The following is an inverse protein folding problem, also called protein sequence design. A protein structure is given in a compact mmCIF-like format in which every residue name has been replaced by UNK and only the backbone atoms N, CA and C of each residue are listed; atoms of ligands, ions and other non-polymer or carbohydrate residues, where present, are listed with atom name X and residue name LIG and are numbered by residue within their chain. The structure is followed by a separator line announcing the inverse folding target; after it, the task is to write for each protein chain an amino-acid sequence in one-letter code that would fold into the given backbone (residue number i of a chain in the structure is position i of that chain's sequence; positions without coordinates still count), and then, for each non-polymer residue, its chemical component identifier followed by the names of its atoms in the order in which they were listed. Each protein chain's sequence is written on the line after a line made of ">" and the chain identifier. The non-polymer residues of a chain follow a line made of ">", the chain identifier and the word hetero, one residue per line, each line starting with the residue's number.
data_IF_785876458422
#
_entry.id   IF_785876458422
#
_cell.length_a   1.000
_cell.length_b   1.000
_cell.length_c   1.000
_cell.angle_alpha   90.00
_cell.angle_beta   90.00
_cell.angle_gamma   90.00
#
_symmetry.space_group_name_H-M   'P 1'
#
loop_
_entity.id
_entity.type
_entity.pdbx_description
1 polymer ?
#
# COMPACT_ATOMS: atom_id res chain seq x y z
N UNK A 1 -93.86 -15.14 5.36
CA UNK A 1 -94.03 -14.43 4.44
C UNK A 1 -93.45 -13.27 3.97
N UNK A 2 -93.46 -13.34 2.54
CA UNK A 2 -91.95 -12.30 1.69
C UNK A 2 -92.29 -10.88 1.93
N UNK A 3 -90.93 -9.97 1.87
CA UNK A 3 -91.54 -8.50 1.51
C UNK A 3 -89.66 -7.97 1.35
N UNK A 4 -89.70 -7.75 -0.03
CA UNK A 4 -88.32 -7.26 -0.44
C UNK A 4 -87.84 -5.36 -0.23
N UNK A 5 -86.69 -5.81 -0.70
CA UNK A 5 -85.74 -4.83 -1.26
C UNK A 5 -85.81 -3.14 -0.95
N UNK A 6 -84.77 -2.52 -0.84
CA UNK A 6 -84.10 -1.35 -1.36
C UNK A 6 -82.62 -1.35 -1.26
N UNK A 7 -81.91 -1.01 -2.61
CA UNK A 7 -80.55 -0.81 -3.08
C UNK A 7 -79.79 0.62 -2.35
N UNK A 8 -78.77 0.89 -1.96
CA UNK A 8 -78.11 2.47 -2.20
C UNK A 8 -76.96 1.82 -3.01
N UNK A 9 -76.03 2.22 -4.36
CA UNK A 9 -75.52 2.92 -4.60
C UNK A 9 -74.23 3.31 -4.15
N UNK A 10 -72.95 2.92 -4.65
CA UNK A 10 -71.94 3.29 -5.85
C UNK A 10 -71.09 4.16 -5.01
N UNK A 11 -69.34 3.48 -5.49
CA UNK A 11 -68.51 4.07 -5.54
C UNK A 11 -67.81 5.25 -5.12
N UNK A 12 -66.65 5.46 -4.96
CA UNK A 12 -65.24 4.17 -5.61
C UNK A 12 -64.04 4.42 -4.64
N UNK A 13 -63.64 3.13 -4.57
CA UNK A 13 -62.31 2.79 -4.00
C UNK A 13 -61.28 2.99 -5.74
N UNK A 14 -61.05 3.68 -5.90
CA UNK A 14 -60.30 3.35 -6.92
C UNK A 14 -58.34 4.39 -6.86
N UNK A 15 -58.26 4.69 -5.76
CA UNK A 15 -57.31 5.52 -5.21
C UNK A 15 -56.36 5.04 -4.78
N UNK A 16 -56.12 4.01 -4.07
CA UNK A 16 -55.16 3.82 -3.39
C UNK A 16 -53.91 2.86 -4.51
N UNK A 17 -54.48 2.11 -5.66
CA UNK A 17 -53.97 1.19 -6.52
C UNK A 17 -52.71 2.24 -7.38
N UNK A 18 -53.60 3.52 -7.73
CA UNK A 18 -52.49 3.98 -8.43
C UNK A 18 -51.71 4.71 -8.04
N UNK A 19 -51.37 4.99 -6.59
CA UNK A 19 -49.89 5.08 -5.91
C UNK A 19 -49.16 4.38 -6.28
N UNK A 20 -49.58 3.25 -5.81
CA UNK A 20 -48.56 2.06 -5.84
C UNK A 20 -47.62 2.00 -7.02
N UNK A 21 -48.44 1.71 -8.11
CA UNK A 21 -47.96 1.22 -9.33
C UNK A 21 -46.79 2.98 -9.70
N UNK A 22 -46.94 4.33 -9.08
CA UNK A 22 -46.01 5.47 -9.87
C UNK A 22 -44.95 4.81 -8.25
N UNK A 23 -44.71 4.13 -7.31
CA UNK A 23 -43.43 4.11 -6.36
C UNK A 23 -43.02 2.83 -6.87
N UNK A 24 -43.09 2.34 -8.03
CA UNK A 24 -42.72 0.92 -8.89
C UNK A 24 -42.14 1.69 -10.05
N UNK A 25 -42.27 2.99 -10.84
CA UNK A 25 -41.86 3.45 -12.28
C UNK A 25 -40.86 3.92 -11.76
N UNK A 26 -39.62 3.70 -10.78
CA UNK A 26 -38.66 4.48 -10.45
C UNK A 26 -37.38 3.30 -10.98
N UNK A 27 -37.54 2.09 -11.05
CA UNK A 27 -36.17 1.58 -11.34
C UNK A 27 -35.50 1.98 -12.67
N UNK A 28 -34.54 2.59 -12.00
CA UNK A 28 -33.26 3.20 -13.30
C UNK A 28 -32.83 2.15 -13.61
N UNK A 29 -32.89 1.57 -15.13
CA UNK A 29 -31.52 0.52 -15.63
C UNK A 29 -30.64 1.08 -15.79
N UNK A 30 -29.71 0.64 -15.30
CA UNK A 30 -28.43 1.18 -15.77
C UNK A 30 -28.00 1.24 -17.10
N UNK A 31 -27.43 2.43 -17.31
CA UNK A 31 -27.05 1.81 -19.02
C UNK A 31 -25.38 3.11 -18.68
N UNK A 32 -24.63 2.17 -19.54
CA UNK A 32 -23.12 2.45 -20.00
C UNK A 32 -23.05 4.11 -20.16
N UNK A 33 -22.06 4.94 -19.22
CA UNK A 33 -21.75 6.07 -19.64
C UNK A 33 -21.21 6.53 -20.86
N UNK A 34 -21.51 7.57 -21.52
CA UNK A 34 -21.43 7.87 -22.92
C UNK A 34 -20.12 9.11 -23.08
N UNK A 35 -19.46 9.48 -22.35
CA UNK A 35 -18.85 10.08 -22.22
C UNK A 35 -16.90 9.98 -22.58
N UNK A 36 -16.14 10.48 -22.97
CA UNK A 36 -14.40 9.97 -22.83
C UNK A 36 -14.06 11.13 -21.63
N UNK A 37 -14.11 9.80 -20.53
CA UNK A 37 -13.50 9.90 -19.34
C UNK A 37 -11.57 10.53 -19.00
N UNK A 38 -11.29 9.51 -20.21
CA UNK A 38 -9.92 8.89 -20.42
C UNK A 38 -9.36 10.26 -21.03
N UNK A 39 -9.61 11.42 -21.50
CA UNK A 39 -8.81 12.53 -22.21
C UNK A 39 -8.78 13.27 -20.77
N UNK A 40 -9.48 13.41 -20.02
CA UNK A 40 -9.07 14.09 -18.50
C UNK A 40 -8.09 13.34 -17.85
N UNK A 41 -8.54 11.85 -17.23
CA UNK A 41 -7.18 10.88 -17.25
C UNK A 41 -6.10 11.35 -17.90
N UNK A 42 -5.91 11.35 -19.00
CA UNK A 42 -4.29 11.26 -19.67
C UNK A 42 -3.77 12.55 -19.33
N UNK A 43 -4.51 13.86 -19.26
CA UNK A 43 -4.38 15.27 -19.02
C UNK A 43 -3.33 14.95 -17.63
N UNK A 44 -3.72 14.35 -16.73
CA UNK A 44 -3.45 14.76 -15.54
C UNK A 44 -2.51 13.39 -14.64
N UNK A 45 -1.79 12.57 -15.91
CA UNK A 45 -1.25 10.74 -15.52
C UNK A 45 0.14 11.00 -15.38
N UNK A 46 0.64 10.21 -14.54
CA UNK A 46 2.05 10.41 -14.51
C UNK A 46 2.72 9.76 -15.36
N UNK A 47 3.74 9.97 -16.12
CA UNK A 47 4.25 9.39 -17.61
C UNK A 47 5.33 9.07 -16.74
N UNK A 48 6.06 7.63 -17.19
CA UNK A 48 7.22 7.31 -17.54
C UNK A 48 7.82 6.06 -18.58
N UNK A 49 8.66 6.20 -18.84
CA UNK A 49 9.92 5.48 -20.32
C UNK A 49 10.75 4.93 -19.84
N UNK A 50 10.65 3.48 -20.18
CA UNK A 50 11.87 2.47 -20.20
C UNK A 50 11.42 1.28 -20.96
N UNK A 51 12.87 1.29 -21.62
CA UNK A 51 13.20 0.05 -22.73
C UNK A 51 12.26 0.50 -23.78
N UNK A 52 11.92 1.45 -24.16
CA UNK A 52 11.10 1.42 -25.40
C UNK A 52 9.47 0.99 -25.14
N UNK A 53 9.14 1.50 -23.71
CA UNK A 53 7.85 1.13 -23.56
C UNK A 53 8.14 2.69 -22.45
N UNK A 54 6.30 3.34 -22.77
CA UNK A 54 5.99 4.18 -22.23
C UNK A 54 4.33 4.02 -21.20
N UNK A 55 4.85 4.52 -20.17
CA UNK A 55 3.89 3.78 -19.49
C UNK A 55 2.89 5.29 -18.60
N UNK A 56 1.68 5.72 -18.74
CA UNK A 56 0.97 6.55 -17.86
C UNK A 56 -0.18 5.64 -17.34
N UNK A 57 -0.28 6.35 -15.67
CA UNK A 57 -1.36 5.63 -15.46
C UNK A 57 -1.68 7.25 -14.65
N UNK A 58 -3.23 7.27 -14.09
CA UNK A 58 -3.83 7.59 -12.99
C UNK A 58 -4.81 7.19 -12.43
N UNK A 59 -4.50 7.70 -10.93
CA UNK A 59 -6.36 7.02 -10.08
C UNK A 59 -7.28 7.67 -9.94
N UNK A 60 -8.46 7.19 -10.74
CA UNK A 60 -9.88 7.56 -10.74
C UNK A 60 -9.84 8.74 -9.62
N UNK A 61 -11.05 9.64 -10.00
CA UNK A 61 -11.72 10.48 -8.81
C UNK A 61 -13.09 9.78 -8.81
N UNK A 62 -13.50 10.21 -7.69
CA UNK A 62 -14.98 10.20 -7.93
C UNK A 62 -15.83 10.48 -9.18
N UNK A 63 -15.56 11.74 -9.39
CA UNK A 63 -15.76 12.47 -10.55
C UNK A 63 -15.60 11.49 -11.99
N UNK A 64 -14.71 10.56 -11.84
CA UNK A 64 -14.08 10.09 -13.10
C UNK A 64 -15.35 8.58 -12.91
N UNK A 65 -15.12 7.94 -11.79
CA UNK A 65 -15.48 6.81 -11.89
C UNK A 65 -17.25 7.36 -12.28
N UNK A 66 -18.02 8.20 -11.93
CA UNK A 66 -19.69 8.59 -11.89
C UNK A 66 -19.49 8.35 -13.43
N UNK A 67 -18.07 9.66 -14.18
CA UNK A 67 -18.04 9.71 -15.83
C UNK A 67 -18.08 8.09 -16.50
N UNK A 68 -17.24 7.26 -16.10
CA UNK A 68 -16.71 5.82 -16.29
C UNK A 68 -17.70 4.98 -15.94
N UNK A 69 -18.37 4.99 -14.94
CA UNK A 69 -18.68 3.43 -14.42
C UNK A 69 -20.27 3.64 -14.42
N UNK A 70 -20.59 4.88 -14.38
CA UNK A 70 -22.49 5.77 -13.52
C UNK A 70 -22.68 4.74 -12.18
N UNK A 71 -21.28 4.24 -11.70
CA UNK A 71 -22.14 4.08 -10.26
C UNK A 71 -20.92 4.65 -9.15
N UNK A 72 -20.95 4.32 -8.20
CA UNK A 72 -19.90 4.53 -6.91
C UNK A 72 -19.72 3.06 -6.47
N UNK A 73 -17.89 2.97 -7.11
CA UNK A 73 -17.32 1.70 -6.97
C UNK A 73 -16.24 2.33 -5.64
N UNK A 74 -16.59 3.45 -5.33
CA UNK A 74 -14.94 4.10 -4.54
C UNK A 74 -15.74 3.23 -3.17
N UNK A 75 -17.62 3.67 -2.99
CA UNK A 75 -17.96 3.27 -1.87
C UNK A 75 -17.85 2.11 -0.86
N UNK A 76 -17.47 0.87 -2.03
CA UNK A 76 -17.17 -0.31 -2.19
C UNK A 76 -16.11 -0.65 -1.51
N UNK A 77 -15.08 0.63 -1.02
CA UNK A 77 -13.15 0.20 -0.55
C UNK A 77 -12.72 0.05 -2.05
N UNK A 78 -13.16 0.41 -3.28
CA UNK A 78 -11.87 0.03 -4.27
C UNK A 78 -11.80 1.30 -5.03
N UNK A 79 -10.44 1.49 -5.28
CA UNK A 79 -9.86 2.50 -5.85
C UNK A 79 -9.49 1.96 -7.38
N UNK A 80 -10.14 2.42 -8.19
CA UNK A 80 -9.84 2.07 -9.86
C UNK A 80 -8.66 2.70 -10.00
N UNK A 81 -7.80 2.47 -10.81
CA UNK A 81 -6.09 3.29 -11.67
C UNK A 81 -6.37 2.97 -13.07
N UNK A 82 -6.75 4.44 -13.91
CA UNK A 82 -6.16 4.02 -15.45
C UNK A 82 -4.97 3.59 -15.59
N UNK A 83 -4.66 2.95 -16.39
CA UNK A 83 -3.14 2.30 -16.97
C UNK A 83 -3.47 2.50 -18.35
N UNK A 84 -2.25 2.82 -18.99
CA UNK A 84 -1.87 3.24 -20.55
C UNK A 84 -0.60 3.08 -20.56
N UNK A 85 -0.27 1.63 -21.70
CA UNK A 85 1.31 1.21 -22.49
C UNK A 85 0.60 1.54 -23.36
N UNK A 86 1.99 2.11 -23.94
CA UNK A 86 2.52 2.29 -25.43
C UNK A 86 3.73 1.75 -25.32
N UNK A 87 3.59 0.76 -26.73
CA UNK A 87 4.83 -0.72 -26.19
C UNK A 87 5.56 -0.21 -28.01
N UNK A 88 6.63 0.56 -27.59
CA UNK A 88 7.45 0.82 -28.99
C UNK A 88 8.48 -0.25 -29.36
N UNK A 89 8.75 -1.22 -27.66
CA UNK A 89 9.34 -2.24 -28.36
C UNK A 89 9.13 -2.99 -29.49
N UNK A 90 9.87 -3.95 -29.99
CA UNK A 90 10.06 -5.01 -30.81
C UNK A 90 9.24 -6.34 -30.31
N UNK A 91 9.01 -6.50 -29.22
CA UNK A 91 8.14 -7.72 -28.42
C UNK A 91 7.10 -7.41 -27.75
N UNK A 92 6.26 -8.62 -27.90
CA UNK A 92 4.87 -8.40 -27.22
C UNK A 92 5.06 -8.57 -25.49
N UNK A 93 4.11 -7.70 -24.85
CA UNK A 93 4.55 -7.66 -22.86
C UNK A 93 2.95 -7.79 -23.09
N UNK A 94 2.99 -8.66 -21.23
CA UNK A 94 2.09 -8.88 -20.76
C UNK A 94 2.06 -8.20 -19.07
N UNK A 95 0.97 -7.43 -18.65
CA UNK A 95 0.78 -6.52 -17.91
C UNK A 95 0.51 -7.95 -16.93
N UNK A 96 1.37 -7.99 -15.36
CA UNK A 96 1.18 -8.86 -14.68
C UNK A 96 0.20 -7.88 -13.07
N UNK A 97 -0.91 -8.05 -13.59
CA UNK A 97 -1.74 -7.37 -12.72
C UNK A 97 -1.90 -7.34 -11.30
N UNK A 98 -1.62 -8.90 -10.76
CA UNK A 98 -0.77 -9.11 -9.34
C UNK A 98 0.25 -8.53 -8.65
N UNK A 99 1.33 -8.00 -9.76
CA UNK A 99 2.49 -7.11 -10.01
C UNK A 99 1.45 -5.23 -9.20
N UNK A 100 0.62 -5.27 -9.25
CA UNK A 100 0.03 -3.91 -9.33
C UNK A 100 -0.73 -3.65 -7.83
N UNK A 101 -1.42 -4.44 -7.60
CA UNK A 101 -1.82 -5.10 -5.86
C UNK A 101 -1.85 -6.52 -5.80
N UNK A 102 -1.37 -7.26 -4.48
CA UNK A 102 -1.40 -8.19 -4.42
C UNK A 102 -2.98 -8.75 -3.73
N UNK A 103 -3.54 -7.76 -3.66
CA UNK A 103 -5.46 -7.91 -3.12
C UNK A 103 -6.07 -7.31 -4.22
N UNK A 104 -5.26 -6.90 -5.50
CA UNK A 104 -6.42 -6.74 -6.81
C UNK A 104 -7.75 -7.21 -6.59
N UNK A 105 -8.52 -6.32 -7.29
CA UNK A 105 -10.05 -6.78 -7.54
C UNK A 105 -10.11 -7.59 -9.18
N UNK A 106 -11.12 -8.37 -9.51
CA UNK A 106 -11.11 -8.73 -10.69
C UNK A 106 -12.43 -7.60 -11.03
N UNK A 107 -11.94 -7.41 -12.82
CA UNK A 107 -13.27 -6.77 -12.91
C UNK A 107 -14.79 -7.06 -12.69
N UNK A 108 -14.89 -8.40 -12.85
CA UNK A 108 -16.22 -8.89 -12.35
C UNK A 108 -16.37 -9.16 -10.81
N UNK A 109 -15.71 -9.07 -10.08
CA UNK A 109 -16.10 -8.96 -8.55
C UNK A 109 -16.42 -7.44 -8.19
N UNK A 110 -15.51 -6.91 -8.96
CA UNK A 110 -16.27 -5.16 -8.38
C UNK A 110 -17.88 -4.95 -9.20
N UNK A 111 -17.87 -5.44 -10.33
CA UNK A 111 -19.36 -5.49 -10.91
C UNK A 111 -20.24 -6.13 -9.70
N UNK A 112 -19.75 -7.24 -9.67
CA UNK A 112 -20.40 -8.07 -8.50
C UNK A 112 -21.26 -7.39 -7.63
N UNK A 113 -20.30 -6.40 -6.68
CA UNK A 113 -20.41 -5.71 -5.47
C UNK A 113 -21.04 -4.57 -5.37
N UNK A 114 -21.57 -4.35 -7.13
CA UNK A 114 -22.86 -3.65 -7.25
C UNK A 114 -24.23 -4.11 -7.80
N UNK A 115 -23.97 -5.51 -7.77
CA UNK A 115 -25.20 -5.88 -8.53
C UNK A 115 -26.84 -5.87 -7.84
N UNK A 116 -27.67 -5.74 -8.76
CA UNK A 116 -28.63 -5.35 -8.08
C UNK A 116 -30.14 -7.03 -7.70
N UNK A 117 -30.33 -7.08 -7.05
CA UNK A 117 -30.98 -8.79 -6.43
C UNK A 117 -31.93 -9.14 -7.76
N UNK A 118 -32.66 -8.33 -8.28
CA UNK A 118 -33.82 -8.78 -9.17
C UNK A 118 -33.51 -8.08 -10.59
N UNK A 119 -32.80 -8.01 -11.18
CA UNK A 119 -31.94 -6.99 -12.37
C UNK A 119 -30.93 -7.98 -13.00
N UNK A 120 -31.61 -9.33 -13.16
CA UNK A 120 -30.34 -9.97 -13.87
C UNK A 120 -29.72 -9.34 -15.20
N UNK A 121 -30.86 -8.25 -15.95
CA UNK A 121 -30.03 -8.06 -17.54
C UNK A 121 -29.26 -6.96 -17.36
N UNK A 122 -29.70 -6.05 -16.31
CA UNK A 122 -28.63 -5.09 -15.89
C UNK A 122 -27.17 -5.39 -15.20
N UNK A 123 -27.17 -6.56 -14.29
CA UNK A 123 -26.25 -7.01 -13.74
C UNK A 123 -25.59 -7.40 -15.17
N UNK A 124 -25.79 -8.41 -15.93
CA UNK A 124 -25.24 -8.91 -16.88
C UNK A 124 -24.62 -7.89 -17.90
N UNK A 125 -25.18 -6.72 -18.07
CA UNK A 125 -24.67 -5.29 -18.45
C UNK A 125 -23.48 -4.69 -17.96
N UNK A 126 -23.74 -4.52 -16.79
CA UNK A 126 -22.66 -4.45 -15.75
C UNK A 126 -21.40 -5.07 -15.88
N UNK A 127 -21.33 -6.73 -15.49
CA UNK A 127 -20.35 -7.39 -15.93
C UNK A 127 -19.55 -7.03 -17.25
N UNK A 128 -20.62 -7.01 -18.36
CA UNK A 128 -19.90 -7.07 -19.56
C UNK A 128 -18.77 -5.83 -19.60
N UNK A 129 -19.48 -4.62 -19.10
CA UNK A 129 -18.75 -3.17 -19.16
C UNK A 129 -17.64 -3.40 -18.53
N UNK A 130 -17.93 -3.28 -17.06
CA UNK A 130 -16.59 -3.78 -16.50
C UNK A 130 -15.44 -4.67 -17.03
N UNK A 131 -15.85 -5.47 -17.72
CA UNK A 131 -14.58 -6.55 -18.37
C UNK A 131 -14.50 -5.77 -19.90
N UNK A 132 -15.27 -5.35 -19.98
CA UNK A 132 -14.68 -4.22 -21.30
C UNK A 132 -13.52 -3.19 -20.56
N UNK A 133 -13.88 -2.28 -19.71
CA UNK A 133 -13.22 -1.44 -18.98
C UNK A 133 -12.12 -1.75 -18.43
N UNK A 134 -11.84 -2.93 -17.81
CA UNK A 134 -10.83 -3.53 -17.30
C UNK A 134 -9.51 -3.64 -18.33
N UNK A 135 -8.19 -3.53 -18.06
CA UNK A 135 -7.09 -3.59 -18.97
C UNK A 135 -6.67 -5.08 -19.65
N UNK A 136 -6.50 -5.23 -20.64
CA UNK A 136 -6.63 -6.28 -21.48
C UNK A 136 -5.03 -6.51 -21.96
N UNK A 137 -4.82 -7.83 -21.76
CA UNK A 137 -3.73 -8.43 -22.29
C UNK A 137 -3.78 -9.01 -23.69
N UNK A 138 -2.62 -9.53 -24.74
CA UNK A 138 -1.38 -8.81 -24.17
C UNK A 138 -1.50 -7.32 -25.30
N UNK A 139 -0.35 -6.80 -24.82
CA UNK A 139 -0.32 -5.77 -25.59
C UNK A 139 1.24 -6.04 -26.93
N UNK A 140 0.71 -5.85 -28.03
CA UNK A 140 1.39 -5.91 -29.39
C UNK A 140 2.72 -4.96 -29.25
N UNK A 141 3.98 -5.22 -29.89
CA UNK A 141 4.81 -5.12 -30.45
C UNK A 141 4.41 -3.62 -31.22
N UNK A 142 4.92 -2.15 -30.66
CA UNK A 142 3.98 -0.91 -31.64
C UNK A 142 2.84 -0.69 -31.70
N UNK A 143 1.76 -1.51 -30.30
CA UNK A 143 0.92 -0.96 -29.86
C UNK A 143 0.59 -0.59 -29.12
N UNK A 144 -0.68 0.66 -28.64
CA UNK A 144 -1.19 0.79 -27.26
C UNK A 144 -2.50 0.42 -26.88
N UNK A 145 -2.08 0.07 -25.27
CA UNK A 145 -3.48 -0.19 -25.00
C UNK A 145 -3.06 0.26 -23.57
N UNK A 146 -4.90 0.67 -22.92
CA UNK A 146 -5.40 1.12 -21.54
C UNK A 146 -6.34 0.39 -21.27
N UNK A 147 -6.56 0.33 -20.26
CA UNK A 147 -7.95 0.32 -19.26
C UNK A 147 -7.78 0.30 -18.04
N UNK A 148 -8.10 -0.45 -17.21
CA UNK A 148 -8.99 0.21 -15.47
C UNK A 148 -8.15 -1.17 -14.80
N UNK A 149 -7.31 -0.67 -14.42
CA UNK A 149 -7.25 -2.07 -13.14
C UNK A 149 -7.54 -1.58 -11.65
N UNK A 150 -8.62 -2.33 -11.07
CA UNK A 150 -8.70 -2.40 -9.93
C UNK A 150 -8.24 -2.46 -8.30
N UNK A 151 -7.50 -1.55 -7.78
CA UNK A 151 -6.70 -1.32 -6.74
C UNK A 151 -7.34 -1.35 -5.26
N UNK A 152 -6.47 -1.84 -4.21
CA UNK A 152 -7.10 -1.23 -2.63
C UNK A 152 -6.83 0.01 -2.53
N UNK A 153 -7.65 1.02 -1.73
CA UNK A 153 -7.61 2.09 -1.49
C UNK A 153 -6.09 2.70 -0.78
N UNK A 154 -5.50 3.91 -1.51
CA UNK A 154 -4.88 5.14 -0.70
C UNK A 154 -5.01 6.38 -0.51
N UNK A 155 -4.43 6.63 0.55
CA UNK A 155 -4.53 8.07 0.67
C UNK A 155 -3.57 8.87 0.20
N UNK A 156 -3.55 9.85 -0.19
CA UNK A 156 -2.52 11.11 -0.32
C UNK A 156 -2.47 10.98 -1.78
N UNK A 157 -1.14 9.45 -1.83
CA UNK A 157 0.03 9.62 -2.84
C UNK A 157 -0.20 7.74 -2.92
N UNK A 158 -1.08 7.33 -3.89
CA UNK A 158 -1.05 6.33 -4.14
C UNK A 158 0.53 5.39 -5.30
N UNK A 159 0.81 4.84 -4.15
CA UNK A 159 2.43 3.97 -4.76
C UNK A 159 1.44 2.81 -5.79
N UNK A 160 1.92 2.84 -7.16
CA UNK A 160 1.41 2.12 -8.14
C UNK A 160 3.15 1.14 -9.02
N UNK A 161 2.74 0.01 -8.62
CA UNK A 161 3.71 -1.01 -9.30
C UNK A 161 3.33 -1.49 -10.86
N UNK A 162 4.54 -1.09 -11.77
CA UNK A 162 3.65 -2.38 -12.75
C UNK A 162 4.65 -2.73 -13.74
N UNK A 163 4.59 -4.45 -13.62
CA UNK A 163 5.43 -5.12 -13.71
C UNK A 163 4.89 -5.85 -15.75
N UNK A 164 5.61 -5.75 -16.72
CA UNK A 164 5.83 -5.77 -17.89
C UNK A 164 6.11 -7.26 -18.33
N UNK A 165 6.29 -8.13 -18.31
CA UNK A 165 6.32 -9.49 -18.58
C UNK A 165 6.49 -9.44 -20.28
N UNK A 166 7.45 -9.73 -21.06
CA UNK A 166 7.88 -10.21 -22.26
C UNK A 166 8.81 -11.51 -22.45
N UNK A 167 8.53 -11.78 -23.77
CA UNK A 167 10.35 -13.06 -24.10
C UNK A 167 11.54 -12.76 -23.52
N UNK A 168 11.70 -13.51 -22.26
CA UNK A 168 12.45 -13.20 -21.67
C UNK A 168 12.94 -11.89 -21.10
N UNK A 169 12.14 -11.01 -21.17
CA UNK A 169 12.25 -9.92 -19.93
C UNK A 169 11.29 -9.53 -19.02
N UNK A 170 11.75 -8.67 -18.16
CA UNK A 170 10.43 -8.37 -17.18
C UNK A 170 11.05 -6.74 -16.49
N UNK A 171 10.07 -5.76 -17.34
CA UNK A 171 10.47 -4.25 -17.42
C UNK A 171 9.19 -4.38 -16.17
N UNK A 172 10.01 -3.75 -14.71
CA UNK A 172 9.57 -2.96 -14.00
C UNK A 172 9.57 -1.55 -13.51
N UNK A 173 7.95 -0.87 -13.44
CA UNK A 173 8.01 0.37 -13.21
C UNK A 173 7.21 0.58 -11.70
N UNK A 174 7.65 1.59 -10.90
CA UNK A 174 7.07 1.83 -10.26
C UNK A 174 6.30 3.70 -10.22
N UNK A 175 5.53 3.58 -9.70
CA UNK A 175 4.73 5.07 -9.93
C UNK A 175 4.31 5.80 -8.94
N UNK A 176 4.55 7.26 -8.81
CA UNK A 176 3.50 8.02 -7.29
C UNK A 176 2.21 8.72 -7.96
N UNK A 177 1.27 8.29 -7.81
CA UNK A 177 0.01 8.67 -8.50
C UNK A 177 -0.51 9.70 -7.44
N UNK A 178 -0.85 10.75 -7.74
CA UNK A 178 -1.91 11.81 -6.94
C UNK A 178 -3.11 10.93 -6.84
N UNK A 179 -3.87 11.37 -5.56
CA UNK A 179 -5.43 11.08 -5.41
C UNK A 179 -6.38 11.95 -5.35
N UNK A 180 -7.33 12.34 -6.33
CA UNK A 180 -7.18 13.38 -6.76
C UNK A 180 -8.48 14.18 -5.33
N UNK A 181 -8.84 12.91 -4.80
CA UNK A 181 -10.25 13.60 -4.06
C UNK A 181 -9.99 13.67 -2.49
N UNK A 182 -8.00 13.08 -2.32
CA UNK A 182 -7.84 13.93 -0.88
C UNK A 182 -6.84 15.06 -0.96
N UNK A 183 -7.33 15.75 -2.09
CA UNK A 183 -6.55 17.15 -2.34
C UNK A 183 -6.80 17.54 -1.18
N UNK A 184 -7.73 18.30 -0.44
CA UNK A 184 -8.40 18.66 0.44
C UNK A 184 -8.49 18.36 1.68
N UNK A 185 -7.49 17.04 1.92
CA UNK A 185 -6.85 15.94 3.44
C UNK A 185 -5.67 16.63 3.40
N UNK A 186 -5.41 16.97 5.21
CA UNK A 186 -4.13 17.62 5.60
C UNK A 186 -2.80 16.61 5.04
N UNK A 187 -3.56 15.21 5.27
CA UNK A 187 -2.00 14.40 4.91
C UNK A 187 -1.52 14.32 3.96
N UNK A 188 -2.64 14.58 2.68
CA UNK A 188 -2.33 14.94 1.09
C UNK A 188 -1.32 15.89 1.09
N UNK A 189 -0.63 16.85 1.84
CA UNK A 189 -0.52 17.89 1.41
C UNK A 189 1.24 17.49 1.36
N UNK A 190 1.64 16.44 2.60
CA UNK A 190 2.65 16.45 3.09
C UNK A 190 3.84 15.88 2.45
N UNK A 191 4.77 16.56 1.63
CA UNK A 191 5.54 16.19 0.47
C UNK A 191 6.54 15.58 1.39
N UNK A 192 7.42 14.36 0.84
CA UNK A 192 8.53 13.78 1.52
C UNK A 192 9.42 14.50 1.66
N UNK A 193 9.89 14.52 3.11
CA UNK A 193 10.94 15.13 3.74
C UNK A 193 11.86 14.79 2.85
N UNK A 194 12.80 16.48 2.89
CA UNK A 194 14.47 15.83 1.93
C UNK A 194 14.85 17.05 3.19
N UNK A 195 16.31 16.76 3.55
CA UNK A 195 17.17 17.81 4.20
C UNK A 195 17.96 18.30 2.83
N UNK A 196 18.07 19.72 2.71
CA UNK A 196 18.82 20.32 2.19
C UNK A 196 20.50 19.37 1.92
N UNK A 197 20.72 19.61 0.57
CA UNK A 197 22.18 18.83 0.57
C UNK A 197 23.29 18.81 1.24
N UNK A 198 24.06 20.21 1.72
CA UNK A 198 24.54 20.34 2.07
C UNK A 198 24.45 19.56 4.23
N UNK A 199 23.42 19.31 4.66
CA UNK A 199 23.16 18.52 5.43
C UNK A 199 23.34 17.21 5.78
N UNK A 200 23.53 16.66 4.32
CA UNK A 200 23.31 15.28 4.32
C UNK A 200 24.88 14.69 3.89
N UNK A 201 25.10 13.72 4.79
CA UNK A 201 26.75 13.42 5.25
C UNK A 201 26.57 11.97 3.69
N UNK A 202 27.74 11.85 3.01
CA UNK A 202 27.79 10.27 2.25
C UNK A 202 28.55 9.85 2.22
N UNK A 203 28.71 8.95 2.36
CA UNK A 203 29.35 7.52 2.76
C UNK A 203 30.07 6.81 2.11
N UNK A 204 31.59 6.69 1.65
CA UNK A 204 32.05 5.90 0.02
C UNK A 204 31.71 4.82 0.18
N UNK A 205 31.59 4.09 1.47
CA UNK A 205 32.43 2.44 1.86
C UNK A 205 31.56 2.08 2.99
N UNK A 206 31.48 0.60 3.02
CA UNK A 206 30.39 0.13 3.94
C UNK A 206 31.14 0.35 5.22
N UNK A 207 32.20 0.81 5.49
CA UNK A 207 33.17 0.28 6.87
C UNK A 207 32.67 1.57 7.33
N UNK A 208 32.92 2.94 6.72
CA UNK A 208 32.29 4.15 7.33
C UNK A 208 30.74 4.42 7.37
N UNK A 209 30.26 3.46 6.09
CA UNK A 209 29.01 3.47 6.74
C UNK A 209 28.43 2.81 7.95
N UNK A 210 28.98 1.68 8.27
CA UNK A 210 28.48 0.66 9.34
C UNK A 210 28.60 1.74 10.49
N UNK A 211 29.94 2.29 10.88
CA UNK A 211 30.21 3.38 11.94
C UNK A 211 29.33 4.43 12.16
N UNK A 212 29.08 5.42 10.96
CA UNK A 212 28.03 6.15 11.06
C UNK A 212 26.45 5.42 11.61
N UNK A 213 25.89 4.43 10.96
CA UNK A 213 24.30 3.63 11.55
C UNK A 213 24.41 3.20 13.03
N UNK A 214 25.61 2.96 13.70
CA UNK A 214 25.83 2.79 15.07
C UNK A 214 26.01 4.04 15.96
N UNK A 215 25.71 4.98 15.23
CA UNK A 215 26.10 6.41 16.40
C UNK A 215 24.44 7.03 16.21
N UNK A 216 23.26 6.27 15.19
CA UNK A 216 22.32 6.62 14.64
C UNK A 216 21.37 6.72 16.48
N UNK A 217 19.96 7.41 16.93
CA UNK A 217 19.79 7.51 18.03
C UNK A 217 19.09 5.78 18.23
N UNK A 218 19.09 5.47 19.12
CA UNK A 218 18.65 4.12 19.63
C UNK A 218 17.03 4.11 19.69
N UNK A 219 16.34 5.14 19.98
CA UNK A 219 15.35 5.01 20.27
C UNK A 219 14.41 6.11 19.45
N UNK A 220 12.87 6.18 19.03
CA UNK A 220 12.39 7.45 19.25
C UNK A 220 12.37 8.49 20.69
N UNK A 221 11.67 9.40 20.61
CA UNK A 221 11.39 10.64 21.75
C UNK A 221 10.10 10.52 21.78
N UNK A 222 9.65 11.13 22.39
CA UNK A 222 8.55 12.12 22.58
C UNK A 222 7.86 13.39 22.18
N UNK A 223 7.25 14.42 22.33
CA UNK A 223 7.50 15.91 21.69
C UNK A 223 8.32 16.92 22.51
N UNK A 224 8.45 16.42 23.83
CA UNK A 224 9.56 17.33 24.34
C UNK A 224 10.92 16.19 24.49
N UNK A 225 11.26 15.28 23.98
CA UNK A 225 12.62 15.12 23.69
C UNK A 225 13.20 14.12 25.01
N UNK A 226 12.47 13.92 25.57
CA UNK A 226 13.16 13.55 27.03
C UNK A 226 12.25 12.10 27.06
N UNK A 227 10.89 12.02 26.98
CA UNK A 227 10.68 10.50 27.35
C UNK A 227 11.27 9.94 25.87
N UNK A 228 11.86 8.04 26.80
CA UNK A 228 12.46 7.14 25.73
C UNK A 228 11.23 6.39 24.98
N UNK A 229 11.30 6.23 23.92
CA UNK A 229 10.12 5.34 22.85
C UNK A 229 10.36 4.57 22.34
N UNK A 230 9.84 3.87 21.46
CA UNK A 230 10.13 2.55 21.17
C UNK A 230 11.28 2.04 20.00
N UNK A 231 12.23 1.07 20.49
CA UNK A 231 13.30 0.51 19.48
C UNK A 231 13.36 1.01 18.30
N UNK A 232 14.58 2.07 17.36
CA UNK A 232 15.19 1.70 16.07
C UNK A 232 15.83 0.63 15.48
N UNK A 233 14.92 -0.02 15.16
CA UNK A 233 15.37 -1.99 15.00
C UNK A 233 16.07 -1.99 13.29
N UNK A 234 15.45 -0.90 12.71
CA UNK A 234 15.82 -1.26 10.95
C UNK A 234 16.40 0.35 10.62
N UNK A 235 16.93 -0.27 9.10
CA UNK A 235 17.71 0.88 8.17
C UNK A 235 17.51 0.37 6.93
N UNK A 236 17.08 1.27 6.10
CA UNK A 236 16.77 1.10 4.88
C UNK A 236 17.91 2.45 3.94
N UNK A 237 18.33 1.56 2.63
CA UNK A 237 20.05 2.02 2.09
C UNK A 237 18.87 2.09 0.64
N UNK A 238 18.94 3.32 -0.25
CA UNK A 238 17.92 2.57 -1.29
C UNK A 238 17.17 4.19 -1.91
N UNK A 239 16.56 4.13 -2.85
CA UNK A 239 15.62 5.38 -3.48
C UNK A 239 14.59 4.68 -2.96
N UNK A 240 13.76 6.04 -2.45
CA UNK A 240 12.46 5.17 -1.73
C UNK A 240 11.59 4.69 -2.34
N UNK A 241 11.52 5.01 -4.05
CA UNK A 241 10.74 4.19 -4.89
C UNK A 241 10.95 2.39 -5.23
N UNK A 242 12.15 1.75 -5.01
CA UNK A 242 12.76 1.04 -4.78
C UNK A 242 11.95 0.24 -3.53
N UNK A 243 12.36 0.98 -2.04
CA UNK A 243 11.87 0.67 -1.28
C UNK A 243 10.48 0.29 -1.10
N UNK A 244 9.84 1.10 -1.66
CA UNK A 244 8.18 1.17 -1.68
C UNK A 244 7.60 -0.13 -2.66
N UNK A 245 8.41 -0.30 -3.54
CA UNK A 245 7.96 -1.22 -4.49
C UNK A 245 7.93 -2.54 -4.12
N UNK A 246 9.05 -2.36 -3.18
CA UNK A 246 8.98 -3.77 -2.62
C UNK A 246 8.28 -4.29 -1.43
N UNK A 247 7.51 -2.72 -0.59
CA UNK A 247 6.65 -3.14 0.55
C UNK A 247 5.39 -3.38 -0.19
N UNK A 248 5.14 -3.02 -1.33
CA UNK A 248 3.93 -3.14 -1.74
C UNK A 248 3.25 -4.49 -2.64
N UNK A 249 4.70 -5.20 -2.92
CA UNK A 249 4.82 -6.76 -2.80
C UNK A 249 4.13 -7.99 -1.71
N UNK A 250 5.05 -6.98 -1.07
CA UNK A 250 4.43 -7.96 1.00
C UNK A 250 3.36 -7.71 1.05
N UNK A 251 2.39 -6.59 0.63
CA UNK A 251 1.10 -6.29 1.08
C UNK A 251 0.90 -5.30 2.17
N UNK A 252 2.36 -4.43 2.12
CA UNK A 252 2.14 -3.25 3.13
C UNK A 252 1.78 -1.59 2.08
N UNK A 253 0.77 -1.41 3.06
CA UNK A 253 0.17 0.23 3.02
C UNK A 253 0.36 1.04 3.35
N UNK A 254 0.49 2.40 2.69
CA UNK A 254 0.57 3.60 3.59
C UNK A 254 -0.64 4.13 4.29
N UNK A 255 -0.52 3.87 5.62
CA UNK A 255 -1.70 3.90 6.61
C UNK A 255 -0.94 4.89 7.92
N UNK A 256 -1.31 5.64 7.85
CA UNK A 256 -0.89 6.95 9.43
C UNK A 256 -1.88 7.26 10.22
N UNK A 257 -1.64 6.83 11.48
CA UNK A 257 -2.32 6.83 12.76
C UNK A 257 -2.17 8.13 13.58
N UNK A 258 -2.43 8.62 14.63
CA UNK A 258 -2.44 9.27 15.40
C UNK A 258 -1.19 8.82 16.38
N UNK A 259 -1.24 7.31 17.30
CA UNK A 259 -0.47 7.42 17.82
C UNK A 259 1.20 7.50 17.38
N UNK A 260 1.14 6.97 15.89
CA UNK A 260 2.40 6.79 15.35
C UNK A 260 2.84 8.25 15.39
N UNK A 261 2.31 9.42 15.70
CA UNK A 261 3.21 11.08 15.07
C UNK A 261 3.62 10.96 16.85
N UNK A 262 2.91 10.11 17.66
CA UNK A 262 4.00 10.67 19.50
C UNK A 262 5.27 10.22 19.31
N UNK A 263 5.68 9.25 18.06
CA UNK A 263 7.29 9.12 18.11
C UNK A 263 7.69 9.52 17.41
N UNK A 264 8.64 10.76 17.49
CA UNK A 264 9.76 11.29 17.27
C UNK A 264 10.95 10.95 17.04
N UNK A 265 11.79 10.74 15.70
CA UNK A 265 12.89 11.00 15.42
C UNK A 265 13.77 11.77 14.82
N UNK A 266 14.65 13.11 15.27
CA UNK A 266 15.25 14.00 14.73
C UNK A 266 14.79 15.25 14.90
N UNK A 267 13.48 15.10 15.80
CA UNK A 267 12.37 16.06 16.55
C UNK A 267 11.39 16.18 15.54
N UNK A 268 11.21 15.29 14.76
CA UNK A 268 9.90 15.23 14.00
C UNK A 268 9.03 13.65 13.84
N UNK A 269 7.87 13.59 13.32
CA UNK A 269 6.90 12.80 13.10
C UNK A 269 7.24 11.90 11.98
N UNK A 270 7.03 10.25 11.94
CA UNK A 270 7.64 9.63 11.07
C UNK A 270 7.34 10.45 9.06
N UNK A 271 8.05 10.26 8.52
CA UNK A 271 7.80 10.68 6.59
C UNK A 271 6.76 10.05 6.49
N UNK A 272 6.66 8.81 6.29
CA UNK A 272 5.75 7.19 6.21
C UNK A 272 5.41 6.72 7.04
N UNK A 273 4.64 6.03 7.36
CA UNK A 273 3.78 5.03 8.27
C UNK A 273 2.87 3.58 7.10
N UNK A 274 3.85 2.86 7.30
CA UNK A 274 3.56 1.50 6.31
C UNK A 274 2.61 0.61 7.36
N UNK A 275 1.38 -0.04 6.85
CA UNK A 275 1.05 -1.51 8.12
C UNK A 275 0.58 -2.14 6.80
N UNK A 276 1.32 -3.71 7.18
CA UNK A 276 0.92 -4.96 5.88
C UNK A 276 -0.21 -4.99 6.22
N UNK A 277 -0.97 -5.33 5.23
CA UNK A 277 -2.65 -5.71 5.29
C UNK A 277 -2.53 -7.29 4.84
N UNK A 278 -2.41 -7.93 5.76
CA UNK A 278 -2.66 -9.52 5.91
C UNK A 278 -4.26 -9.91 5.12
N UNK A 279 -4.24 -10.85 4.46
CA UNK A 279 -5.48 -11.68 4.39
C UNK A 279 -5.81 -12.53 5.91
N UNK A 280 -6.43 -12.93 5.96
CA UNK A 280 -6.70 -13.69 7.43
C UNK A 280 -5.69 -15.03 7.53
N UNK A 281 -4.61 -13.82 8.59
CA UNK A 281 -3.43 -15.26 9.00
C UNK A 281 -2.24 -14.64 9.00
N UNK A 282 -1.98 -13.34 8.35
CA UNK A 282 -0.20 -13.01 8.29
C UNK A 282 -0.27 -12.22 9.64
N UNK A 283 1.02 -12.19 9.89
CA UNK A 283 1.19 -11.26 10.85
C UNK A 283 1.01 -9.63 11.19
N UNK A 284 0.33 -8.92 11.82
CA UNK A 284 -0.15 -7.78 12.13
C UNK A 284 1.39 -6.56 11.86
N UNK A 285 1.64 -6.02 11.20
CA UNK A 285 3.33 -5.49 10.79
C UNK A 285 2.69 -3.98 10.39
N UNK A 286 3.61 -2.95 11.43
CA UNK A 286 3.73 -1.42 10.80
C UNK A 286 5.34 -1.44 10.68
N UNK A 287 5.67 -0.24 9.96
CA UNK A 287 6.90 0.37 9.98
C UNK A 287 6.77 1.99 9.59
N UNK A 288 7.29 2.57 10.67
CA UNK A 288 7.76 4.25 10.87
C UNK A 288 8.67 4.23 10.08
N UNK A 289 8.60 5.25 9.22
CA UNK A 289 9.73 5.55 8.39
C UNK A 289 10.33 7.06 8.56
N UNK A 290 11.67 7.38 9.08
CA UNK A 290 12.24 8.86 8.84
C UNK A 290 13.59 8.81 7.96
N UNK A 291 13.64 9.67 7.15
CA UNK A 291 15.17 9.84 6.79
C UNK A 291 16.09 10.40 7.64
N UNK A 292 17.22 9.12 6.97
CA UNK A 292 18.45 9.79 8.20
C UNK A 292 18.93 11.00 7.17
N UNK A 293 19.80 11.68 7.95
CA UNK A 293 20.84 12.72 7.53
C UNK A 293 22.52 12.27 6.97
N UNK A 294 22.12 11.22 6.36
CA UNK A 294 23.35 10.07 5.44
C UNK A 294 22.71 9.64 4.35
N UNK A 295 23.49 9.24 3.49
CA UNK A 295 23.30 8.76 2.60
C UNK A 295 24.86 7.74 1.94
N UNK A 296 24.66 7.00 1.81
CA UNK A 296 25.55 6.12 0.90
C UNK A 296 25.86 5.60 -0.58
N UNK A 297 26.68 6.50 -1.02
CA UNK A 297 27.06 6.17 -2.59
C UNK A 297 25.89 7.39 -3.18
N UNK A 298 25.39 8.57 -2.39
CA UNK A 298 24.32 9.31 -3.10
C UNK A 298 22.89 8.44 -2.84
N UNK A 299 23.10 7.15 -2.47
CA UNK A 299 21.85 6.17 -1.92
C UNK A 299 21.01 7.00 -0.70
N UNK A 300 19.95 7.27 -0.70
CA UNK A 300 19.18 8.15 0.62
C UNK A 300 18.88 6.60 2.16
N UNK A 301 19.57 7.05 3.05
CA UNK A 301 19.31 6.22 4.16
C UNK A 301 18.31 6.34 5.22
N UNK A 302 17.24 5.56 5.37
CA UNK A 302 15.89 5.56 6.48
C UNK A 302 16.15 4.49 7.21
N UNK A 303 16.19 5.36 8.55
CA UNK A 303 15.57 4.95 9.94
C UNK A 303 14.13 4.14 10.25
N UNK A 304 14.20 3.17 10.42
CA UNK A 304 12.93 2.54 11.05
C UNK A 304 12.41 1.82 12.48
N UNK A 305 11.37 2.20 12.40
CA UNK A 305 10.58 1.61 13.59
C UNK A 305 9.78 0.45 12.89
N UNK A 306 10.08 -0.48 13.77
CA UNK A 306 9.03 -1.77 12.93
C UNK A 306 8.74 -2.20 14.30
N UNK A 307 7.79 -2.68 14.44
CA UNK A 307 6.77 -2.99 15.40
C UNK A 307 5.20 -3.88 14.66
N UNK A 308 4.69 -4.51 16.20
CA UNK A 308 3.13 -5.26 15.59
C UNK A 308 2.82 -4.93 17.13
N UNK A 309 1.24 -5.26 16.66
CA UNK A 309 0.32 -4.45 17.88
C UNK A 309 0.28 -5.72 18.98
N UNK A 310 0.59 -6.01 20.08
CA UNK A 310 -0.07 -6.69 21.23
C UNK A 310 -1.39 -7.17 20.82
N UNK A 311 -1.17 -8.57 20.69
CA UNK A 311 -2.47 -9.41 20.74
C UNK A 311 -2.69 -9.99 19.38
N UNK A 312 -1.73 -9.15 18.23
CA UNK A 312 -1.63 -9.92 17.03
C UNK A 312 -3.37 -9.60 16.41
N UNK A 313 -3.52 -10.85 15.65
CA UNK A 313 -4.99 -11.19 15.20
C UNK A 313 -6.31 -11.45 15.95
N UNK A 314 -5.74 -11.81 16.99
CA UNK A 314 -6.73 -11.81 18.16
C UNK A 314 -7.37 -10.68 19.21
N UNK A 315 -6.08 -9.77 19.07
CA UNK A 315 -6.70 -8.31 19.73
C UNK A 315 -8.17 -8.22 19.08
N UNK A 316 -8.62 -7.77 20.09
CA UNK A 316 -10.42 -7.00 19.83
C UNK A 316 -9.88 -5.30 19.39
N UNK A 317 -11.03 -5.35 18.59
CA UNK A 317 -11.03 -3.91 17.96
C UNK A 317 -10.80 -2.44 18.90
N UNK A 318 -11.10 -2.42 19.88
CA UNK A 318 -10.97 -1.74 20.87
C UNK A 318 -9.88 -1.84 21.60
N UNK A 319 -9.11 -2.46 21.54
CA UNK A 319 -7.89 -2.86 22.37
C UNK A 319 -6.52 -1.69 22.26
N UNK A 320 -6.33 -0.89 22.80
CA UNK A 320 -5.48 0.12 22.72
C UNK A 320 -3.73 -0.65 21.50
N UNK A 321 -3.58 0.19 20.48
CA UNK A 321 -2.53 0.08 19.72
C UNK A 321 -1.30 0.19 20.14
N UNK A 322 -0.79 -0.77 21.42
CA UNK A 322 0.50 -1.50 21.85
C UNK A 322 1.57 -2.16 21.38
N UNK A 323 2.40 -1.55 20.78
CA UNK A 323 3.65 -2.25 20.49
C UNK A 323 4.16 -3.80 21.50
N UNK A 324 3.91 -4.72 20.27
CA UNK A 324 4.50 -6.27 21.35
C UNK A 324 5.73 -6.18 21.86
N UNK A 325 6.29 -6.95 22.71
CA UNK A 325 7.34 -6.54 23.54
C UNK A 325 8.09 -6.86 22.38
N UNK A 326 8.47 -8.35 21.84
CA UNK A 326 9.46 -8.67 20.84
C UNK A 326 10.00 -7.81 19.92
N UNK A 327 10.48 -7.38 19.67
CA UNK A 327 10.61 -6.17 18.49
C UNK A 327 11.48 -6.75 17.53
N UNK A 328 12.41 -7.66 17.86
CA UNK A 328 13.10 -8.58 17.17
C UNK A 328 12.13 -9.34 16.06
N UNK A 329 11.26 -10.17 16.66
CA UNK A 329 10.36 -10.91 15.88
C UNK A 329 9.89 -10.10 14.83
N UNK A 330 9.68 -8.90 15.37
CA UNK A 330 8.93 -7.81 14.22
C UNK A 330 9.92 -7.23 13.06
N UNK A 331 11.14 -7.12 13.61
CA UNK A 331 12.04 -6.68 12.66
C UNK A 331 12.45 -7.85 11.78
N UNK A 332 12.47 -8.88 12.12
CA UNK A 332 12.80 -10.33 11.79
C UNK A 332 11.67 -10.97 10.10
N UNK A 333 10.71 -10.62 10.75
CA UNK A 333 9.25 -11.12 9.92
C UNK A 333 9.14 -9.75 8.77
N UNK A 334 9.80 -8.54 9.48
CA UNK A 334 9.44 -7.60 7.83
C UNK A 334 11.23 -7.98 7.32
N UNK A 335 12.32 -8.62 7.57
CA UNK A 335 13.24 -8.57 7.36
C UNK A 335 12.51 -9.99 5.77
N UNK A 336 11.82 -10.94 6.26
CA UNK A 336 12.06 -11.67 5.60
C UNK A 336 10.89 -11.38 4.38
N UNK A 337 9.79 -10.91 5.17
CA UNK A 337 9.11 -9.81 3.89
C UNK A 337 10.34 -9.48 2.76
N UNK A 338 10.55 -8.55 2.92
CA UNK A 338 12.19 -7.95 2.15
C UNK A 338 12.34 -8.74 1.23
N UNK A 339 13.44 -9.89 1.72
CA UNK A 339 13.62 -10.77 1.20
C UNK A 339 12.76 -11.57 0.30
N UNK A 340 11.68 -11.85 -0.05
CA UNK A 340 10.55 -12.42 -0.45
C UNK A 340 10.03 -11.44 -1.50
N UNK A 341 10.54 -9.77 -1.70
CA UNK A 341 10.22 -8.59 -2.11
C UNK A 341 10.54 -8.56 -3.63
N UNK A 342 11.76 -9.57 -3.71
CA UNK A 342 12.52 -9.46 -4.98
C UNK A 342 13.44 -7.83 -5.10
N UNK A 343 13.43 -7.14 -4.57
CA UNK A 343 13.89 -5.83 -4.17
C UNK A 343 15.55 -5.33 -3.31
N UNK A 344 15.55 -6.62 -2.27
CA UNK A 344 16.57 -6.43 -1.44
C UNK A 344 18.10 -6.66 -1.65
N UNK A 345 19.14 -6.29 -2.14
CA UNK A 345 20.11 -6.63 -2.86
C UNK A 345 21.46 -7.02 -1.35
N UNK A 346 20.83 -6.25 -0.65
CA UNK A 346 22.11 -6.50 0.64
C UNK A 346 21.11 -6.76 2.24
N UNK A 347 21.69 -7.21 2.69
CA UNK A 347 21.38 -7.68 4.10
C UNK A 347 22.76 -7.29 5.07
N UNK A 348 21.95 -6.82 6.27
CA UNK A 348 23.34 -6.69 7.03
C UNK A 348 22.57 -6.57 8.60
N UNK A 349 23.61 -6.53 9.81
CA UNK A 349 22.57 -6.17 10.86
C UNK A 349 24.10 -5.40 11.70
N UNK A 350 23.61 -4.46 12.53
CA UNK A 350 24.87 -3.92 13.22
C UNK A 350 23.84 -3.17 14.22
N UNK A 351 25.12 -2.09 15.04
CA UNK A 351 24.40 -2.41 16.67
C UNK A 351 23.84 -1.21 16.73
N UNK A 352 22.50 -0.80 17.71
CA UNK A 352 21.81 -0.02 17.86
C UNK A 352 21.59 0.39 19.08
N UNK A 353 20.29 -0.08 19.51
CA UNK A 353 19.92 0.38 20.94
C UNK A 353 20.35 -0.78 21.96
N UNK A 354 20.57 -0.81 23.13
CA UNK A 354 21.71 -1.34 23.58
C UNK A 354 20.63 -2.74 24.08
N UNK A 355 21.35 -3.75 24.20
CA UNK A 355 20.52 -4.95 24.28
C UNK A 355 20.01 -4.89 25.61
N UNK A 356 18.41 -5.76 25.36
CA UNK A 356 17.80 -5.98 26.84
C UNK A 356 16.97 -7.08 26.97
N UNK A 357 17.26 -7.72 27.76
CA UNK A 357 16.99 -8.97 27.86
C UNK A 357 15.79 -9.01 28.28
N UNK A 358 14.55 -10.40 27.71
CA UNK A 358 13.41 -10.51 28.29
C UNK A 358 13.01 -10.74 30.18
N UNK A 359 14.12 -11.04 30.60
CA UNK A 359 14.13 -10.70 31.98
C UNK A 359 14.08 -9.43 33.06
N UNK A 360 14.55 -8.25 32.22
CA UNK A 360 14.74 -6.85 32.05
C UNK A 360 14.14 -6.13 31.49
N UNK A 361 12.72 -6.25 31.00
CA UNK A 361 11.74 -5.31 29.41
C UNK A 361 11.93 -4.28 29.67
N UNK A 362 12.13 -3.19 28.83
CA UNK A 362 11.70 -1.72 29.52
C UNK A 362 10.64 -1.05 28.75
N UNK A 363 10.44 -0.28 29.88
CA UNK A 363 8.67 0.53 28.90
C UNK A 363 9.60 1.65 28.28
N UNK A 364 8.63 2.07 27.46
CA UNK A 364 8.63 3.48 26.82
C UNK A 364 7.64 4.38 27.14
N UNK A 365 7.61 5.61 27.03
CA UNK A 365 6.49 6.95 27.19
C UNK A 365 5.01 6.34 26.86
N UNK A 366 4.80 5.03 25.57
CA UNK A 366 3.64 4.70 25.33
C UNK A 366 3.07 3.65 25.86
N UNK A 367 3.87 3.45 26.94
CA UNK A 367 3.32 2.08 28.02
C UNK A 367 3.77 0.81 27.87
N UNK A 368 3.95 0.68 26.41
CA UNK A 368 4.90 -0.62 26.04
C UNK A 368 6.25 -1.02 26.61
N UNK A 369 5.71 -2.39 26.62
CA UNK A 369 7.47 -3.13 27.49
C UNK A 369 7.80 -3.50 26.20
N UNK A 370 9.30 -4.04 26.02
CA UNK A 370 10.28 -4.58 25.35
C UNK A 370 11.33 -5.11 25.45
N UNK A 371 11.79 -6.37 25.16
CA UNK A 371 12.53 -6.81 25.28
C UNK A 371 14.05 -6.55 23.06
N UNK A 372 15.27 -7.25 23.30
CA UNK A 372 15.93 -6.42 22.11
C UNK A 372 17.43 -7.15 22.18
N UNK A 373 17.66 -7.77 21.37
CA UNK A 373 19.32 -8.23 20.90
C UNK A 373 20.17 -6.81 20.54
N UNK A 374 19.47 -6.12 20.27
CA UNK A 374 20.38 -4.74 20.44
C UNK A 374 21.06 -4.51 18.89
N UNK A 375 20.51 -5.07 18.16
CA UNK A 375 20.65 -5.02 16.68
C UNK A 375 19.61 -4.39 15.75
N UNK A 376 20.53 -3.69 14.71
CA UNK A 376 19.23 -2.78 13.52
C UNK A 376 19.42 -3.99 12.38
N UNK A 377 18.61 -4.24 11.64
CA UNK A 377 18.95 -4.77 10.37
C UNK A 377 18.88 -4.10 9.34
N UNK A 378 19.86 -4.14 8.64
CA UNK A 378 19.79 -2.68 7.07
C UNK A 378 20.02 -3.38 6.00
N UNK A 379 19.75 -2.92 4.86
CA UNK A 379 18.53 -3.57 4.19
C UNK A 379 19.37 -2.72 2.92
N UNK A 380 19.33 -3.01 1.90
CA UNK A 380 20.09 -2.14 0.71
C UNK A 380 18.62 -2.60 -0.80
N UNK A 381 18.38 -1.58 -1.14
CA UNK A 381 17.37 -1.64 -2.22
C UNK A 381 17.64 -1.05 -3.09
N UNK A 382 17.52 -2.08 -4.56
CA UNK A 382 17.47 -1.76 -5.68
C UNK A 382 16.32 -1.60 -6.45
N UNK A 383 16.47 -1.47 -7.87
CA UNK A 383 15.19 -1.60 -8.91
C UNK A 383 15.38 -3.29 -9.33
N UNK A 384 14.07 -3.82 -9.44
CA UNK A 384 13.35 -5.28 -9.41
C UNK A 384 14.40 -5.65 -11.13
N UNK A 385 14.24 -7.32 -11.16
CA UNK A 385 14.05 -8.09 -10.02
C UNK A 385 15.60 -8.86 -9.65
N UNK A 386 15.27 -9.27 -8.48
CA UNK A 386 16.68 -10.15 -8.23
C UNK A 386 16.21 -11.40 -8.01
N UNK A 387 16.75 -12.64 -8.04
CA UNK A 387 16.50 -13.71 -6.89
C UNK A 387 17.05 -13.83 -5.86
N UNK A 388 16.13 -14.59 -4.94
CA UNK A 388 16.61 -14.94 -3.47
C UNK A 388 18.41 -15.56 -3.57
N UNK A 389 18.65 -16.35 -4.64
CA UNK A 389 20.20 -16.45 -4.54
C UNK A 389 21.07 -15.36 -4.56
N UNK A 390 20.44 -13.90 -5.26
CA UNK A 390 21.52 -13.07 -5.83
C UNK A 390 21.29 -12.21 -4.30
N UNK A 391 20.86 -12.11 -3.19
CA UNK A 391 21.05 -11.40 -1.82
C UNK A 391 22.13 -11.99 -1.05
N UNK A 392 23.24 -10.48 -1.16
CA UNK A 392 24.73 -10.68 -0.66
C UNK A 392 24.19 -10.70 0.89
N UNK A 393 24.76 -11.01 2.07
CA UNK A 393 24.57 -11.03 3.62
C UNK A 393 26.07 -10.48 3.89
N UNK A 394 26.22 -9.46 4.48
CA UNK A 394 27.25 -8.88 4.74
C UNK A 394 27.35 -9.39 5.94
N UNK A 395 29.11 -9.34 6.25
CA UNK A 395 29.20 -10.34 7.46
C UNK A 395 29.91 -9.12 8.46
N UNK A 396 28.83 -8.33 8.85
CA UNK A 396 28.89 -7.59 10.22
C UNK A 396 28.59 -7.52 11.12
N UNK A 397 27.55 -8.50 11.81
CA UNK A 397 27.31 -8.88 12.66
C UNK A 397 26.84 -10.74 12.54
N UNK A 398 26.97 -11.27 13.77
CA UNK A 398 26.82 -13.29 13.04
C UNK A 398 25.20 -13.07 13.01
N UNK A 399 24.71 -14.21 12.04
CA UNK A 399 23.11 -14.23 11.69
C UNK A 399 22.58 -15.00 13.16
N UNK A 400 23.19 -15.66 13.79
CA UNK A 400 22.63 -16.74 14.48
C UNK A 400 23.81 -16.03 16.14
N UNK A 401 23.09 -15.99 16.87
CA UNK A 401 23.74 -16.63 18.20
C UNK A 401 23.73 -18.21 18.42
N UNK A 402 24.97 -18.57 18.10
CA UNK A 402 25.59 -19.92 18.20
C UNK A 402 25.24 -19.78 19.76
N UNK A 403 24.63 -20.88 20.83
CA UNK A 403 24.80 -20.85 21.98
C UNK A 403 26.43 -21.53 22.16
N UNK A 404 27.46 -20.67 22.96
CA UNK A 404 28.74 -21.52 23.22
C UNK A 404 28.59 -22.04 24.06
N UNK A 405 28.27 -23.60 23.40
CA UNK A 405 28.64 -24.50 24.62
C UNK A 405 30.62 -24.61 24.13
N UNK A 406 30.96 -24.31 25.43
CA UNK A 406 32.05 -24.24 26.34
C UNK A 406 32.17 -25.14 25.97
N UNK A 407 33.13 -26.32 25.02
CA UNK A 407 33.84 -27.49 25.74
C UNK A 407 34.76 -26.95 26.18
N UNK A 408 34.86 -27.84 26.94
CA UNK A 408 36.07 -27.92 28.02
C UNK A 408 36.98 -29.13 27.62
#
# INVERSE_FOLDING_TARGET
>A
MTLRRFSLRWLPALFPMTFLAWLLAGCSTWQPPTTDAVTALRARAETTSKQGITLRAAVLSQADTDRMFGIDIRGTGVQPVWIEVENASERSMILLRTGTDPDYFSPLEVAWSVHSWFDRKSNARLDEWFNRQGFRNPIPAGATRSGVVFTNPSRGTKLLNVDLLGDQTLIAFTLFLSVPDDASHPDFSRKLFAYPPAAVTDYPDLGSLRAALERLPCCATDAAGQGVGEPLNGIVVGAVADFSAAMIRRNYRRNQQDFDNAQRVFGRIPDAVLRKQAQAGAPATWIRVWLAPISYQGRPVYLLQVGRPVGGRFAAADVAQLMHGDVDEARNLMVQDCMYSEGLEKLAFVRGPTPVPLAQERATFSGAHYHTDGRRAVMFFVLRPLSLSDIDILDWEPIVEGESHARE
#
